data_IF_789479618935
#
_entry.id   IF_789479618935
#
_cell.length_a   1.000
_cell.length_b   1.000
_cell.length_c   1.000
_cell.angle_alpha   90.00
_cell.angle_beta   90.00
_cell.angle_gamma   90.00
#
_symmetry.space_group_name_H-M   'P 1'
#
loop_
_entity.id
_entity.type
_entity.pdbx_description
1 polymer ?
#
# COMPACT_ATOMS: atom_id res chain seq x y z
N UNK A 1 -8.06 -4.78 -27.91
CA UNK A 1 -8.06 -5.30 -27.50
C UNK A 1 -8.31 -4.61 -25.78
N UNK A 2 -8.72 -5.73 -25.01
CA UNK A 2 -8.92 -4.99 -23.84
C UNK A 2 -7.42 -5.34 -22.82
N UNK A 3 -7.37 -3.98 -22.39
CA UNK A 3 -6.15 -3.28 -21.55
C UNK A 3 -6.64 -4.33 -20.19
N UNK A 4 -5.48 -4.81 -19.56
CA UNK A 4 -5.42 -5.42 -18.20
C UNK A 4 -5.45 -3.88 -17.39
N UNK A 5 -6.52 -3.93 -16.21
CA UNK A 5 -6.47 -2.29 -15.06
C UNK A 5 -5.23 -2.88 -14.35
N UNK A 6 -4.38 -1.63 -14.55
CA UNK A 6 -2.91 -1.79 -13.49
C UNK A 6 -3.77 -1.39 -12.02
N UNK A 7 -3.13 -2.22 -11.30
CA UNK A 7 -3.24 -1.95 -9.86
C UNK A 7 -2.04 -1.96 -9.25
N UNK A 8 -2.32 -0.85 -8.49
CA UNK A 8 -0.77 -0.33 -7.64
C UNK A 8 -1.65 -1.00 -6.50
N UNK A 9 -0.39 -1.68 -5.76
CA UNK A 9 -0.27 -2.60 -4.13
C UNK A 9 0.72 -1.86 -3.60
N UNK A 10 0.39 -1.51 -2.45
CA UNK A 10 1.47 -0.41 -1.53
C UNK A 10 2.60 -1.76 -0.72
N UNK A 11 4.06 -1.43 -1.09
CA UNK A 11 4.70 -2.11 -0.25
C UNK A 11 5.07 -1.98 0.46
N UNK A 12 5.57 -3.32 1.42
CA UNK A 12 6.32 -2.76 2.99
C UNK A 12 7.69 -3.00 3.18
N UNK A 13 8.56 -2.26 4.19
CA UNK A 13 9.88 -2.75 3.83
C UNK A 13 10.24 -3.56 5.16
N UNK A 14 10.98 -4.91 4.82
CA UNK A 14 11.47 -5.68 5.81
C UNK A 14 12.89 -5.98 5.22
N UNK A 15 13.74 -6.51 6.65
CA UNK A 15 15.17 -6.31 6.70
C UNK A 15 15.27 -7.90 6.93
N UNK A 16 16.36 -8.02 6.27
CA UNK A 16 16.66 -9.85 5.59
C UNK A 16 17.25 -10.23 6.96
N UNK A 17 17.01 -11.05 7.61
CA UNK A 17 16.95 -11.63 8.85
C UNK A 17 19.01 -12.41 8.86
N UNK A 18 19.29 -12.67 7.56
CA UNK A 18 21.01 -13.11 7.73
C UNK A 18 21.91 -11.91 7.11
N UNK A 19 21.09 -10.94 6.72
CA UNK A 19 22.14 -9.71 6.47
C UNK A 19 21.85 -8.58 7.23
N UNK A 20 22.07 -8.25 8.11
CA UNK A 20 21.86 -6.93 9.01
C UNK A 20 21.64 -6.14 8.04
N UNK A 21 20.93 -4.57 7.80
CA UNK A 21 21.10 -3.55 7.29
C UNK A 21 20.59 -3.75 5.66
N UNK A 22 20.15 -4.76 5.22
CA UNK A 22 19.67 -5.49 3.82
C UNK A 22 18.26 -5.31 3.84
N UNK A 23 17.52 -4.31 3.55
CA UNK A 23 15.81 -4.16 3.28
C UNK A 23 15.58 -4.38 2.02
N UNK A 24 14.52 -5.20 1.82
CA UNK A 24 13.88 -5.31 1.00
C UNK A 24 11.86 -4.73 0.33
N UNK A 25 12.10 -4.36 -0.38
CA UNK A 25 10.36 -4.30 -0.64
C UNK A 25 9.63 -5.59 -0.37
N UNK A 26 8.43 -5.29 0.11
CA UNK A 26 8.04 -6.98 0.23
C UNK A 26 6.25 -6.68 0.28
N UNK A 27 5.48 -8.11 0.12
CA UNK A 27 4.27 -7.66 -0.09
C UNK A 27 3.78 -9.19 -0.11
N UNK A 28 2.69 -9.56 0.60
CA UNK A 28 2.33 -10.96 0.36
C UNK A 28 1.51 -11.34 -1.02
N UNK A 29 2.11 -12.33 -1.48
CA UNK A 29 2.27 -12.81 -2.94
C UNK A 29 0.03 -13.40 -3.22
N UNK A 30 -0.37 -13.08 -2.00
CA UNK A 30 -1.50 -13.68 -2.31
C UNK A 30 -2.29 -12.47 -2.70
N UNK A 31 -2.30 -11.23 -2.44
CA UNK A 31 -2.69 -9.88 -2.88
C UNK A 31 -1.81 -9.60 -4.71
N UNK A 32 -1.44 -9.88 -4.97
CA UNK A 32 -0.87 -9.88 -6.56
C UNK A 32 -1.33 -11.28 -6.75
N UNK A 33 -1.13 -12.15 -6.59
CA UNK A 33 -1.96 -13.43 -7.15
C UNK A 33 -3.40 -13.16 -7.46
N UNK A 34 -4.50 -12.13 -6.20
CA UNK A 34 -5.13 -11.95 -6.51
C UNK A 34 -5.81 -11.56 -7.36
N UNK A 35 -4.87 -10.18 -7.54
CA UNK A 35 -5.08 -9.21 -8.86
C UNK A 35 -4.91 -10.03 -9.81
N UNK A 36 -3.77 -10.79 -10.19
CA UNK A 36 -4.09 -11.58 -11.45
C UNK A 36 -4.85 -12.74 -11.66
N UNK A 37 -5.67 -13.24 -10.61
CA UNK A 37 -6.63 -14.13 -10.87
C UNK A 37 -8.12 -13.06 -11.41
N UNK A 38 -8.21 -11.89 -11.02
CA UNK A 38 -9.32 -11.09 -10.94
C UNK A 38 -8.91 -10.08 -12.49
N UNK A 39 -8.26 -10.79 -13.09
CA UNK A 39 -7.70 -10.14 -14.75
C UNK A 39 -7.09 -8.83 -14.91
N UNK A 40 -6.59 -8.18 -13.68
CA UNK A 40 -5.35 -7.09 -13.27
C UNK A 40 -4.26 -7.67 -13.77
N UNK A 41 -3.02 -6.65 -13.70
CA UNK A 41 -1.93 -6.64 -13.95
C UNK A 41 -1.66 -5.92 -12.57
N UNK A 42 -0.85 -6.08 -11.79
CA UNK A 42 -0.34 -6.13 -10.34
C UNK A 42 1.08 -5.11 -10.80
N UNK A 43 1.56 -4.25 -10.03
CA UNK A 43 2.60 -3.15 -9.74
C UNK A 43 2.71 -2.93 -8.16
N UNK A 44 3.68 -3.25 -7.67
CA UNK A 44 4.40 -3.12 -6.32
C UNK A 44 4.92 -1.70 -6.52
N UNK A 45 3.92 -1.10 -5.51
CA UNK A 45 4.63 0.71 -4.98
C UNK A 45 5.26 0.41 -3.23
N UNK A 46 6.83 0.69 -3.79
CA UNK A 46 7.71 0.69 -2.78
C UNK A 46 7.45 2.01 -1.72
N UNK A 47 7.82 1.81 -0.61
CA UNK A 47 7.57 3.01 0.40
C UNK A 47 8.61 4.02 -0.43
N UNK A 48 8.22 5.50 -0.25
CA UNK A 48 8.56 6.43 -0.91
C UNK A 48 8.34 8.09 -0.36
N UNK A 49 8.64 8.99 -0.81
CA UNK A 49 8.01 10.39 -0.01
C UNK A 49 6.75 10.76 -0.69
N UNK A 50 5.90 11.42 -0.19
CA UNK A 50 4.68 11.86 0.22
C UNK A 50 4.24 12.46 -1.58
N UNK A 51 5.15 13.76 -1.35
CA UNK A 51 5.41 14.07 -3.58
C UNK A 51 5.66 13.33 -4.12
N UNK A 52 5.48 11.99 -4.21
CA UNK A 52 5.87 11.13 -5.29
C UNK A 52 3.85 10.41 -5.39
N UNK A 53 3.14 10.53 -4.48
CA UNK A 53 1.89 10.06 -4.58
C UNK A 53 1.03 10.60 -5.89
N UNK A 54 1.45 11.51 -6.02
CA UNK A 54 0.39 12.04 -6.90
C UNK A 54 0.67 11.17 -8.79
N UNK A 55 2.40 10.76 -8.63
CA UNK A 55 3.08 10.29 -10.22
C UNK A 55 2.30 8.69 -10.08
N UNK A 56 2.89 8.33 -8.66
CA UNK A 56 2.39 6.75 -8.97
C UNK A 56 1.14 6.72 -9.14
N UNK A 57 -0.31 7.72 -8.70
CA UNK A 57 -1.61 7.21 -8.71
C UNK A 57 -1.83 7.59 -10.22
N UNK A 58 -1.40 8.72 -10.58
CA UNK A 58 -1.03 8.99 -12.60
C UNK A 58 -1.20 7.51 -13.08
N UNK A 59 0.09 6.26 -12.23
CA UNK A 59 0.67 5.33 -13.63
C UNK A 59 -0.63 4.66 -13.10
N UNK A 60 -1.45 4.25 -12.30
CA UNK A 60 -2.34 3.01 -11.82
C UNK A 60 -3.94 3.38 -11.96
N UNK A 61 -4.53 2.40 -12.39
CA UNK A 61 -6.17 2.53 -12.22
C UNK A 61 -6.86 2.29 -11.24
N UNK A 62 -5.90 1.46 -9.99
CA UNK A 62 -6.87 1.57 -8.80
C UNK A 62 -5.57 1.10 -7.96
N UNK A 63 -5.53 1.39 -6.50
CA UNK A 63 -5.25 0.61 -5.55
C UNK A 63 -5.22 0.17 -4.45
N UNK A 64 -4.70 -0.25 -3.88
CA UNK A 64 -4.60 -1.82 -2.99
C UNK A 64 -3.76 -0.77 -2.07
N UNK A 65 -4.40 -0.55 -0.77
CA UNK A 65 -3.03 -1.17 0.45
C UNK A 65 -2.85 -2.48 1.18
N UNK A 66 -2.05 -2.73 1.23
CA UNK A 66 -1.63 -4.54 1.63
C UNK A 66 -1.46 -5.03 2.91
N UNK A 67 -1.56 -3.73 3.65
CA UNK A 67 -1.48 -3.74 5.08
C UNK A 67 -0.06 -4.46 5.54
N UNK A 68 0.50 -4.57 6.82
CA UNK A 68 1.69 -5.03 6.82
C UNK A 68 2.08 -4.48 8.28
N UNK A 69 3.13 -4.00 8.33
CA UNK A 69 3.45 -2.81 9.85
C UNK A 69 1.89 -2.12 10.34
N UNK A 70 2.18 -2.00 11.47
CA UNK A 70 0.55 -1.41 12.25
C UNK A 70 0.82 0.31 12.09
N UNK A 71 -0.29 0.75 11.69
CA UNK A 71 -0.29 2.23 11.48
C UNK A 71 -0.23 3.06 13.13
N UNK A 72 0.62 4.48 13.21
CA UNK A 72 1.23 4.91 14.22
C UNK A 72 0.33 4.99 15.54
N UNK A 73 -0.30 5.08 16.72
CA UNK A 73 -1.40 5.08 17.44
C UNK A 73 -2.13 6.89 17.37
N UNK A 74 -0.81 7.45 16.99
CA UNK A 74 -1.25 8.77 17.07
C UNK A 74 -2.35 9.70 15.81
N UNK A 75 -2.25 8.69 14.89
CA UNK A 75 -2.94 8.77 13.71
C UNK A 75 -4.67 8.74 13.69
N UNK A 76 -4.40 7.64 14.96
CA UNK A 76 -6.31 7.45 15.57
C UNK A 76 -6.45 8.10 16.83
N UNK A 77 -5.54 9.07 17.38
CA UNK A 77 -5.74 9.43 17.94
C UNK A 77 -5.61 8.77 20.16
N UNK A 78 -4.35 7.83 19.59
CA UNK A 78 -4.23 7.09 20.93
C UNK A 78 -2.87 6.81 20.98
N UNK A 79 -2.40 6.59 22.64
CA UNK A 79 -0.76 6.76 22.83
C UNK A 79 -0.07 5.49 22.43
N UNK A 80 0.95 5.39 21.86
CA UNK A 80 1.91 4.20 21.76
C UNK A 80 2.26 3.60 23.22
N UNK A 81 1.57 2.56 23.69
CA UNK A 81 1.28 2.14 24.96
C UNK A 81 2.19 0.75 24.78
N UNK A 82 2.54 0.26 23.64
CA UNK A 82 3.27 -0.84 23.15
C UNK A 82 4.17 -0.97 22.23
N UNK A 83 5.99 -0.98 23.06
CA UNK A 83 7.13 -1.13 22.28
C UNK A 83 6.81 -2.19 20.99
N UNK A 84 6.52 -1.41 19.98
CA UNK A 84 6.54 -2.34 18.68
C UNK A 84 7.51 -1.98 17.74
N UNK A 85 8.32 -2.55 17.28
CA UNK A 85 9.15 -2.38 16.15
C UNK A 85 8.22 -2.50 14.50
N UNK A 86 7.43 -2.86 14.65
CA UNK A 86 6.50 -3.02 13.15
C UNK A 86 5.32 -1.73 13.36
N UNK A 87 6.49 -0.89 13.77
CA UNK A 87 5.36 0.52 13.10
C UNK A 87 6.16 1.35 12.37
N UNK A 88 6.20 1.59 10.86
CA UNK A 88 7.27 2.64 10.28
C UNK A 88 5.92 4.43 9.54
N UNK A 89 6.87 5.21 10.35
CA UNK A 89 6.19 6.47 9.99
C UNK A 89 6.34 7.19 8.33
N UNK A 90 7.23 6.39 7.63
CA UNK A 90 7.29 6.50 6.44
C UNK A 90 6.69 6.58 5.51
N UNK A 91 5.84 4.49 6.16
CA UNK A 91 4.96 4.00 5.61
C UNK A 91 4.15 4.65 5.55
N UNK A 92 3.39 5.00 6.76
CA UNK A 92 2.10 6.25 7.37
C UNK A 92 1.83 7.47 6.11
N UNK A 93 2.91 7.92 6.22
CA UNK A 93 3.00 9.45 5.46
C UNK A 93 2.67 8.85 4.05
N UNK A 94 3.02 8.21 3.25
CA UNK A 94 3.43 7.88 1.94
C UNK A 94 1.78 7.09 1.59
N UNK A 95 1.74 6.15 2.51
CA UNK A 95 0.31 5.49 2.31
C UNK A 95 -1.41 6.42 2.58
N UNK A 96 -0.97 7.61 3.51
CA UNK A 96 -1.96 8.55 3.51
C UNK A 96 -1.58 9.13 2.27
N UNK A 97 -0.97 10.26 1.61
CA UNK A 97 -0.77 10.67 0.48
C UNK A 97 -1.12 9.96 -0.53
N UNK A 98 -0.82 8.12 -0.90
CA UNK A 98 -1.40 7.55 -1.69
C UNK A 98 -2.98 7.58 -1.57
N UNK A 99 -3.55 7.47 -0.66
CA UNK A 99 -4.71 7.26 -0.04
C UNK A 99 -5.89 9.03 -0.58
N UNK A 100 -4.96 9.97 -0.18
CA UNK A 100 -5.71 11.23 -0.13
C UNK A 100 -5.85 11.29 -1.86
N UNK A 101 -4.40 11.28 -3.01
CA UNK A 101 -4.05 11.34 -4.02
C UNK A 101 -5.23 10.25 -4.96
N UNK A 102 -5.77 8.88 -4.51
CA UNK A 102 -6.42 7.97 -5.29
C UNK A 102 -7.97 8.51 -5.02
N UNK A 103 -8.21 9.36 -3.91
CA UNK A 103 -9.54 9.99 -3.48
C UNK A 103 -9.38 10.45 -4.85
N UNK A 104 -8.86 11.65 -4.51
CA UNK A 104 -9.01 12.88 -5.90
C UNK A 104 -9.15 12.75 -7.15
N UNK A 105 -8.18 11.27 -7.60
CA UNK A 105 -8.63 10.61 -8.74
C UNK A 105 -9.33 9.67 -8.78
N UNK A 106 -10.69 9.35 -8.40
CA UNK A 106 -11.34 8.44 -8.05
C UNK A 106 -10.12 6.57 -8.43
N UNK A 107 -9.26 6.70 -8.00
CA UNK A 107 -8.40 5.31 -8.03
C UNK A 107 -8.80 4.38 -6.99
N UNK A 108 -9.86 4.95 -6.43
CA UNK A 108 -10.18 3.38 -4.85
C UNK A 108 -11.34 2.13 -5.87
N UNK A 109 -10.76 1.28 -5.18
CA UNK A 109 -11.62 0.13 -5.67
C UNK A 109 -13.64 0.81 -4.92
N UNK A 110 -13.99 0.57 -5.99
CA UNK A 110 -15.51 0.77 -5.64
C UNK A 110 -15.86 -0.17 -4.05
N UNK A 111 -17.01 0.42 -3.92
CA UNK A 111 -17.43 -0.24 -2.34
C UNK A 111 -18.26 -1.64 -2.82
N UNK A 112 -17.92 -2.42 -2.41
CA UNK A 112 -18.72 -3.70 -2.82
C UNK A 112 -19.81 -3.76 -1.80
N UNK A 113 -21.18 -3.66 -2.42
CA UNK A 113 -22.13 -3.50 -1.35
C UNK A 113 -22.52 -4.87 -0.97
N UNK A 114 -22.08 -4.51 0.40
CA UNK A 114 -22.39 -5.39 1.52
C UNK A 114 -23.57 -6.14 1.56
N UNK A 115 -24.17 -7.07 0.90
CA UNK A 115 -25.58 -7.26 1.33
C UNK A 115 -25.57 -7.78 2.71
N UNK A 116 -26.54 -7.31 3.44
CA UNK A 116 -26.59 -6.83 4.91
C UNK A 116 -27.09 -8.31 4.88
#
# INVERSE_FOLDING_TARGET
MLTKPIIGITGNEREMSDIPGYYYDSVSRHISEGVKNAGGLPVILPISEAESAKAYVEMIDKLIISGGQNVLPSYYGEEKIIESDDYSLARDIFEFALVEEALKQNRLPAKQNMVQ
#
